data_IF_270409391523
#
_entry.id   IF_270409391523
#
_cell.length_a   1.000
_cell.length_b   1.000
_cell.length_c   1.000
_cell.angle_alpha   90.00
_cell.angle_beta   90.00
_cell.angle_gamma   90.00
#
_symmetry.space_group_name_H-M   'P 1'
#
loop_
_entity.id
_entity.type
_entity.pdbx_description
1 polymer ?
#
# COMPACT_ATOMS: atom_id res chain seq x y z
N UNK A 1 18.83 -1.85 1.99
CA UNK A 1 17.53 -1.33 1.51
C UNK A 1 16.98 -3.11 0.95
N UNK A 2 15.97 -3.42 1.24
CA UNK A 2 15.46 -4.96 1.02
C UNK A 2 13.99 -4.40 -0.20
N UNK A 3 14.54 -5.08 -1.41
CA UNK A 3 13.40 -4.62 -2.34
C UNK A 3 13.12 -6.22 -2.64
N UNK A 4 11.56 -6.10 -2.62
CA UNK A 4 10.87 -7.53 -2.79
C UNK A 4 9.63 -6.91 -4.21
N UNK A 5 9.10 -8.25 -4.89
CA UNK A 5 8.37 -7.95 -5.68
C UNK A 5 7.45 -8.97 -5.21
N UNK A 6 6.03 -8.49 -5.32
CA UNK A 6 4.95 -9.20 -5.01
C UNK A 6 3.96 -9.68 -6.57
N UNK A 7 3.39 -10.38 -7.14
CA UNK A 7 2.68 -10.92 -8.09
C UNK A 7 1.14 -10.89 -7.54
N UNK A 8 0.10 -10.25 -8.13
CA UNK A 8 -0.90 -9.79 -8.28
C UNK A 8 -1.65 -9.76 -6.68
N UNK A 9 -0.55 -8.60 -6.58
CA UNK A 9 -0.89 -8.19 -4.49
C UNK A 9 -2.05 -8.57 -3.93
N UNK A 10 -2.62 -9.24 -2.82
CA UNK A 10 -3.34 -9.52 -2.12
C UNK A 10 -5.10 -9.79 -2.91
N UNK A 11 -4.49 -10.67 -3.96
CA UNK A 11 -5.57 -10.70 -5.08
C UNK A 11 -5.73 -10.10 -6.17
N UNK A 12 -4.77 -8.97 -5.99
CA UNK A 12 -5.12 -7.85 -7.35
C UNK A 12 -4.73 -8.04 -8.46
N UNK A 13 -4.06 -7.16 -9.52
CA UNK A 13 -3.28 -7.66 -11.05
C UNK A 13 -2.04 -7.36 -11.11
N UNK A 14 -0.71 -7.65 -11.86
CA UNK A 14 0.01 -7.78 -12.15
C UNK A 14 0.93 -7.33 -10.82
N UNK A 15 2.06 -6.43 -10.93
CA UNK A 15 2.82 -6.57 -10.02
C UNK A 15 3.12 -5.43 -8.97
N UNK A 16 3.96 -5.39 -8.16
CA UNK A 16 4.07 -4.74 -6.91
C UNK A 16 5.87 -4.77 -6.23
N UNK A 17 6.33 -3.56 -6.56
CA UNK A 17 7.64 -3.41 -5.92
C UNK A 17 7.66 -2.56 -4.65
N UNK A 18 7.98 -3.35 -3.56
CA UNK A 18 8.21 -3.33 -2.13
C UNK A 18 9.66 -2.80 -1.64
N UNK A 19 10.04 -1.49 -1.44
CA UNK A 19 11.32 -1.46 -1.48
C UNK A 19 11.13 -1.32 0.35
N UNK A 20 11.67 -2.35 1.46
CA UNK A 20 11.56 -1.93 2.86
C UNK A 20 12.85 -0.95 3.16
N UNK A 21 11.94 0.40 3.65
CA UNK A 21 13.19 1.11 4.29
C UNK A 21 13.99 0.60 5.52
N UNK A 22 13.27 0.07 6.03
CA UNK A 22 13.59 -0.43 7.57
C UNK A 22 13.16 -1.99 8.06
N UNK A 23 14.09 -3.05 7.76
CA UNK A 23 14.31 -4.42 8.10
C UNK A 23 13.30 -4.82 9.40
N UNK A 24 12.10 -5.67 8.95
CA UNK A 24 11.76 -6.31 10.53
C UNK A 24 12.53 -6.53 11.71
N UNK A 25 13.67 -6.56 12.29
CA UNK A 25 14.73 -6.43 13.37
C UNK A 25 14.85 -4.85 13.76
N UNK A 26 15.08 -4.05 12.90
CA UNK A 26 14.72 -2.46 12.85
C UNK A 26 13.61 -2.24 13.11
N UNK A 27 12.23 -2.82 12.92
CA UNK A 27 11.03 -2.45 13.35
C UNK A 27 10.79 -3.09 14.44
N UNK A 28 11.48 -3.99 15.08
CA UNK A 28 11.22 -4.32 16.53
C UNK A 28 9.87 -4.83 17.05
N UNK A 29 8.78 -5.25 15.94
CA UNK A 29 8.00 -6.13 16.51
C UNK A 29 6.95 -4.53 16.77
N UNK A 30 7.20 -3.17 16.51
CA UNK A 30 6.18 -2.37 16.37
C UNK A 30 5.46 -2.15 15.66
N UNK A 31 6.20 -2.24 14.40
CA UNK A 31 5.54 -2.06 13.34
C UNK A 31 5.46 -3.20 12.41
N UNK A 32 4.99 -3.34 11.58
CA UNK A 32 4.96 -4.72 10.49
C UNK A 32 5.45 -3.93 8.90
N UNK A 33 5.60 -3.33 9.08
CA UNK A 33 6.12 -2.77 7.37
C UNK A 33 6.50 -1.03 7.37
N UNK A 34 7.87 -0.66 7.01
CA UNK A 34 7.76 0.86 6.56
C UNK A 34 8.35 0.73 5.19
N UNK A 35 7.65 0.80 4.19
CA UNK A 35 8.45 0.79 2.81
C UNK A 35 8.12 1.58 1.88
N UNK A 36 8.57 2.12 0.85
CA UNK A 36 8.18 2.80 -0.39
C UNK A 36 7.87 1.63 -1.70
N UNK A 37 6.83 1.61 -1.98
CA UNK A 37 5.83 0.62 -3.03
C UNK A 37 5.33 1.38 -4.44
N UNK A 38 5.86 0.81 -5.26
CA UNK A 38 5.33 1.13 -6.85
C UNK A 38 4.89 0.24 -7.28
N UNK A 39 3.07 0.78 -7.93
CA UNK A 39 2.47 0.03 -8.18
C UNK A 39 2.32 0.72 -9.55
N UNK A 40 2.76 -0.30 -10.66
CA UNK A 40 2.69 -0.11 -12.11
C UNK A 40 1.15 0.65 -12.84
N UNK A 41 1.83 0.96 -13.58
CA UNK A 41 0.28 1.06 -15.07
C UNK A 41 -0.14 -0.16 -14.69
N UNK A 42 -1.65 -0.52 -14.75
CA UNK A 42 -2.33 -2.31 -15.00
C UNK A 42 -2.32 -2.24 -13.49
N UNK A 43 -1.56 -2.18 -12.75
CA UNK A 43 -1.27 -2.99 -11.62
C UNK A 43 -2.59 -3.16 -10.60
N UNK A 44 -2.67 -3.37 -10.00
CA UNK A 44 -3.88 -3.66 -8.62
C UNK A 44 -3.47 -4.28 -7.37
N UNK A 45 -3.05 -3.35 -6.01
CA UNK A 45 -3.06 -4.08 -5.16
C UNK A 45 -4.61 -4.39 -4.55
N UNK A 46 -5.11 -5.91 -4.58
CA UNK A 46 -6.68 -6.11 -4.11
C UNK A 46 -6.60 -6.17 -2.78
N UNK A 47 -8.56 -5.85 -2.41
CA UNK A 47 -8.82 -5.45 -1.13
C UNK A 47 -8.33 -6.33 -0.10
N UNK A 48 -7.82 -5.94 1.18
CA UNK A 48 -7.56 -6.64 1.76
C UNK A 48 -7.70 -6.00 3.04
N UNK A 49 -8.16 -6.76 4.78
CA UNK A 49 -8.49 -6.63 5.72
C UNK A 49 -7.58 -6.88 7.01
N UNK A 50 -6.94 -5.18 7.40
CA UNK A 50 -6.37 -5.59 9.18
C UNK A 50 -6.66 -6.28 9.92
N UNK A 51 -6.11 -7.27 10.79
CA UNK A 51 -6.24 -7.31 11.92
C UNK A 51 -5.06 -7.79 12.61
N UNK A 52 -5.54 -6.64 13.83
CA UNK A 52 -4.00 -6.86 14.82
C UNK A 52 -3.16 -5.99 14.55
N UNK A 53 -3.36 -5.30 13.45
CA UNK A 53 -2.21 -3.88 12.95
C UNK A 53 -3.46 -2.73 12.10
N UNK A 54 -2.94 -1.57 11.86
CA UNK A 54 -3.35 -0.76 10.89
C UNK A 54 -2.53 -0.16 10.11
N UNK A 55 -3.04 0.52 9.11
CA UNK A 55 -1.67 0.99 8.06
C UNK A 55 -2.23 2.55 7.09
N UNK A 56 -1.24 3.31 6.93
CA UNK A 56 -1.27 4.03 6.64
C UNK A 56 -0.44 3.99 5.35
N UNK A 57 -0.81 5.12 4.15
CA UNK A 57 -0.48 5.07 2.85
C UNK A 57 -0.04 6.46 2.99
N UNK A 58 0.80 7.60 2.87
CA UNK A 58 1.22 8.68 2.26
C UNK A 58 2.04 8.56 0.91
N UNK A 59 1.48 9.45 -0.22
CA UNK A 59 0.87 9.26 -1.53
C UNK A 59 2.50 10.09 -2.07
N UNK A 60 3.29 9.67 -2.77
CA UNK A 60 4.43 10.28 -3.25
C UNK A 60 4.01 10.88 -4.59
N UNK A 61 4.12 10.01 -5.69
CA UNK A 61 3.84 10.46 -7.06
C UNK A 61 2.82 9.75 -7.43
N UNK A 62 2.30 9.83 -8.62
CA UNK A 62 0.65 9.15 -9.86
C UNK A 62 -0.12 9.72 -8.66
N UNK A 63 -1.31 9.01 -9.55
CA UNK A 63 -2.77 8.42 -8.66
C UNK A 63 -3.07 7.43 -8.91
N UNK A 64 -4.34 6.84 -7.95
CA UNK A 64 -4.87 5.76 -8.00
C UNK A 64 -6.64 6.06 -7.65
N UNK A 65 -6.82 4.65 -7.74
CA UNK A 65 -8.47 4.64 -6.88
C UNK A 65 -7.85 4.21 -5.66
N UNK A 66 -8.71 4.35 -4.65
CA UNK A 66 -8.51 3.81 -3.08
C UNK A 66 -9.51 3.28 -2.39
N UNK A 67 -9.98 2.27 -2.55
CA UNK A 67 -11.28 2.07 -1.82
C UNK A 67 -10.96 1.71 0.11
N UNK A 68 -11.27 2.61 0.40
CA UNK A 68 -11.86 2.95 1.85
C UNK A 68 -12.47 2.41 2.51
N UNK A 69 -12.47 0.64 3.04
CA UNK A 69 -13.09 0.18 3.94
C UNK A 69 -15.03 0.19 3.01
N UNK A 70 -15.14 0.02 1.60
CA UNK A 70 -15.82 -0.14 0.78
C UNK A 70 -16.46 1.29 0.16
N UNK A 71 -15.48 1.87 0.41
CA UNK A 71 -15.71 3.57 -0.03
C UNK A 71 -14.47 3.98 -0.87
N UNK A 72 -14.69 4.36 -2.09
CA UNK A 72 -13.58 4.37 -3.57
C UNK A 72 -13.83 6.25 -3.69
N UNK A 73 -12.58 6.63 -3.48
CA UNK A 73 -12.21 8.09 -3.82
C UNK A 73 -11.01 7.65 -4.63
N UNK A 74 -10.88 8.96 -4.87
CA UNK A 74 -9.10 8.68 -6.18
C UNK A 74 -8.19 9.26 -5.06
N UNK A 75 -6.84 8.73 -4.96
CA UNK A 75 -5.84 9.14 -4.33
C UNK A 75 -4.58 10.04 -4.81
N UNK A 76 -4.14 11.18 -5.16
CA UNK A 76 -2.69 11.73 -5.78
C UNK A 76 -1.78 12.05 -4.50
N UNK A 77 -0.97 12.35 -5.39
CA UNK A 77 0.56 13.02 -4.41
C UNK A 77 0.00 13.98 -3.60
N UNK A 78 0.58 13.77 -2.34
CA UNK A 78 -0.16 14.57 -1.27
C UNK A 78 -1.04 13.91 -0.25
N UNK A 79 -1.43 13.22 -0.60
CA UNK A 79 -2.78 12.71 0.02
C UNK A 79 -2.27 11.12 1.26
N UNK A 80 -3.50 11.10 2.33
CA UNK A 80 -3.11 9.74 3.30
C UNK A 80 -4.04 9.37 3.66
N UNK A 81 -3.78 8.17 3.57
CA UNK A 81 -5.24 7.29 4.17
C UNK A 81 -4.71 6.81 5.21
N UNK A 82 -5.45 6.35 6.10
CA UNK A 82 -5.61 5.64 7.06
C UNK A 82 -6.68 4.48 7.12
N UNK A 83 -5.94 3.15 7.52
CA UNK A 83 -6.90 2.09 7.47
C UNK A 83 -6.49 1.82 8.90
N UNK A 84 -7.85 1.58 9.79
CA UNK A 84 -7.57 0.99 11.11
C UNK A 84 -7.44 -0.21 11.58
N UNK A 85 -7.34 -1.13 12.47
CA UNK A 85 -7.47 -2.34 12.45
C UNK A 85 -8.77 -2.84 12.97
N UNK A 86 -8.86 -3.87 12.00
CA UNK A 86 -10.51 -4.53 11.81
C UNK A 86 -11.04 -3.94 10.36
N UNK A 87 -10.65 -3.21 9.53
CA UNK A 87 -10.95 -2.15 8.48
C UNK A 87 -10.20 -2.90 7.55
N UNK A 88 -10.13 -2.83 5.61
CA UNK A 88 -10.12 -2.64 4.63
C UNK A 88 -9.87 -1.62 3.75
N UNK A 89 -8.45 -2.19 2.86
CA UNK A 89 -8.62 -1.13 1.48
C UNK A 89 -8.45 -2.45 0.52
N UNK A 90 -7.87 -1.12 -0.17
CA UNK A 90 -7.37 -1.56 -1.91
C UNK A 90 -7.02 -0.39 -2.99
N UNK A 91 -6.22 -0.54 -3.30
CA UNK A 91 -5.38 0.58 -4.31
C UNK A 91 -5.17 -0.09 -5.75
N UNK A 92 -5.77 0.73 -6.86
CA UNK A 92 -5.66 0.32 -8.08
C UNK A 92 -5.08 1.17 -8.74
N UNK A 93 -4.52 1.23 -9.62
CA UNK A 93 -3.18 2.06 -10.67
C UNK A 93 -4.03 1.42 -12.03
N UNK A 94 -5.13 0.41 -12.22
CA UNK A 94 -5.50 -0.04 -13.41
C UNK A 94 -5.52 0.46 -14.56
N UNK A 95 -6.18 1.97 -14.24
CA UNK A 95 -6.29 3.04 -15.49
C UNK A 95 -5.23 4.01 -15.72
N UNK A 96 -4.60 4.02 -14.91
CA UNK A 96 -2.89 4.79 -14.42
C UNK A 96 -2.32 4.81 -16.01
N UNK A 97 -1.92 5.98 -16.65
CA UNK A 97 -0.32 5.80 -17.41
C UNK A 97 0.98 5.68 -16.28
N UNK A 98 0.95 6.35 -15.43
CA UNK A 98 2.35 6.40 -14.57
C UNK A 98 2.53 5.77 -13.27
N UNK A 99 3.32 5.23 -13.21
CA UNK A 99 3.64 4.67 -11.54
C UNK A 99 2.94 5.56 -10.59
N UNK A 100 2.57 4.59 -9.66
CA UNK A 100 1.98 5.11 -8.38
C UNK A 100 2.50 4.67 -7.44
N UNK A 101 3.61 5.60 -6.35
CA UNK A 101 4.13 5.66 -6.12
C UNK A 101 4.03 6.14 -4.05
N UNK A 102 3.91 5.28 -3.23
CA UNK A 102 3.67 5.53 -2.32
C UNK A 102 4.28 5.22 -1.06
N UNK A 103 4.20 5.51 0.31
CA UNK A 103 4.90 5.07 1.48
C UNK A 103 3.71 3.94 1.98
N UNK A 104 4.08 2.58 2.60
CA UNK A 104 3.42 2.45 3.51
C UNK A 104 4.19 2.06 4.53
N UNK A 105 2.89 2.15 5.95
CA UNK A 105 3.62 2.10 7.14
C UNK A 105 2.36 0.95 7.87
N UNK A 106 2.77 -0.23 8.21
CA UNK A 106 1.84 -1.00 9.27
C UNK A 106 2.00 -0.88 10.47
N UNK A 107 1.42 -0.36 11.45
CA UNK A 107 1.75 -0.38 12.83
C UNK A 107 0.91 -1.06 13.71
N UNK A 108 1.79 -2.30 14.26
CA UNK A 108 1.11 -3.60 15.20
C UNK A 108 0.28 -2.99 16.23
N UNK A 109 -0.61 -3.50 16.39
CA UNK A 109 -1.52 -3.53 17.72
C UNK A 109 -1.08 -4.01 19.01
#
# INVERSE_FOLDING_TARGET
METVYSENPCGGKGRMKIENILSPAELKDRCGLYARVTLPPGSVLGYHEHHGNSESYFILSGSGEYDDNGVKRTVKAGDTTWTPDGSGHGLSNEAGAEDLVFMALIVNS
#
